data_IF_981116282638
#
_entry.id   IF_981116282638
#
_cell.length_a   1.000
_cell.length_b   1.000
_cell.length_c   1.000
_cell.angle_alpha   90.00
_cell.angle_beta   90.00
_cell.angle_gamma   90.00
#
_symmetry.space_group_name_H-M   'P 1'
#
loop_
_entity.id
_entity.type
_entity.pdbx_description
1 polymer ?
#
# COMPACT_ATOMS: atom_id res chain seq x y z
N UNK A 1 5.26 19.51 -3.33
CA UNK A 1 5.48 17.91 -2.47
C UNK A 1 4.86 17.83 -1.88
N UNK A 2 4.41 17.49 -0.76
CA UNK A 2 3.24 17.24 0.48
C UNK A 2 2.17 17.98 -0.18
N UNK A 3 0.96 17.45 0.16
CA UNK A 3 -0.26 18.14 0.39
C UNK A 3 -0.40 19.49 1.08
N UNK A 4 -0.86 20.50 0.31
CA UNK A 4 -0.83 21.68 1.16
C UNK A 4 -2.36 21.79 1.71
N UNK A 5 -2.57 22.60 2.59
CA UNK A 5 -3.48 22.86 3.64
C UNK A 5 -4.91 23.16 3.18
N UNK A 6 -5.74 22.60 2.90
CA UNK A 6 -7.16 23.04 2.15
C UNK A 6 -7.78 23.69 2.42
N UNK A 7 -8.02 25.05 1.49
CA UNK A 7 -9.11 26.09 1.54
C UNK A 7 -9.82 25.39 2.40
N UNK A 8 -10.85 24.80 1.53
CA UNK A 8 -12.48 24.09 2.28
C UNK A 8 -12.27 22.82 1.59
N UNK A 9 -13.20 22.26 2.23
CA UNK A 9 -13.48 20.28 1.90
C UNK A 9 -13.55 20.17 0.90
N UNK A 10 -14.06 21.26 -0.16
CA UNK A 10 -14.32 20.60 -2.04
C UNK A 10 -12.43 20.98 -2.50
N UNK A 11 -11.63 21.13 -1.66
CA UNK A 11 -10.37 21.07 -2.25
C UNK A 11 -9.99 19.86 -2.47
N UNK A 12 -10.52 19.10 -1.31
CA UNK A 12 -9.71 17.76 -1.40
C UNK A 12 -9.82 17.17 -2.16
N UNK A 13 -8.51 16.14 -3.10
CA UNK A 13 -8.66 15.64 -4.12
C UNK A 13 -8.36 14.04 -3.98
N UNK A 14 -8.81 13.46 -4.62
CA UNK A 14 -7.80 11.93 -4.56
C UNK A 14 -6.27 11.68 -4.60
N UNK A 15 -5.66 11.25 -3.74
CA UNK A 15 -4.60 10.95 -3.66
C UNK A 15 -3.39 9.64 -3.86
N UNK A 16 -2.03 9.62 -4.52
CA UNK A 16 -1.50 11.05 -4.77
C UNK A 16 -1.91 11.93 -6.02
N UNK A 17 -0.74 12.28 -6.42
CA UNK A 17 -2.10 13.51 -7.76
C UNK A 17 -1.01 13.12 -8.63
N UNK A 18 -0.41 11.74 -8.55
CA UNK A 18 0.38 11.02 -9.77
C UNK A 18 -0.54 9.63 -11.07
N UNK A 19 -0.01 9.18 -11.80
CA UNK A 19 -0.58 8.17 -12.09
C UNK A 19 -0.89 7.02 -11.48
N UNK A 20 -2.35 6.86 -11.89
CA UNK A 20 -2.42 5.52 -11.19
C UNK A 20 -3.43 5.48 -10.11
N UNK A 21 -3.21 4.51 -9.14
CA UNK A 21 -4.41 4.71 -8.12
C UNK A 21 -4.30 5.61 -7.08
N UNK A 22 -5.52 6.13 -6.60
CA UNK A 22 -5.20 7.21 -5.46
C UNK A 22 -6.24 7.01 -5.06
N UNK A 23 -6.34 7.58 -3.61
CA UNK A 23 -7.45 7.03 -2.24
C UNK A 23 -7.71 8.21 -2.40
N UNK A 24 -9.15 8.25 -1.77
CA UNK A 24 -10.30 8.96 -1.77
C UNK A 24 -10.31 9.89 0.30
N UNK A 25 -10.65 11.27 -0.15
CA UNK A 25 -10.69 11.91 1.30
C UNK A 25 -11.50 10.93 2.42
N UNK A 26 -10.96 10.86 3.39
CA UNK A 26 -12.15 10.53 4.53
C UNK A 26 -13.72 11.44 4.36
N UNK A 27 -14.40 10.96 4.72
CA UNK A 27 -15.55 11.92 4.77
C UNK A 27 -16.09 11.95 5.99
N UNK A 28 -15.96 13.34 6.38
CA UNK A 28 -16.22 13.69 8.41
C UNK A 28 -18.09 14.09 8.03
N UNK A 29 -18.72 14.27 7.18
CA UNK A 29 -19.77 14.67 6.60
C UNK A 29 -19.87 16.27 7.57
N UNK A 30 -19.30 16.68 7.71
CA UNK A 30 -18.35 17.89 8.11
C UNK A 30 -17.54 18.59 8.39
N UNK A 31 -16.61 19.02 9.33
CA UNK A 31 -15.94 19.58 10.05
C UNK A 31 -15.40 18.57 10.40
N UNK A 32 -13.51 18.04 10.30
CA UNK A 32 -13.33 17.39 10.79
C UNK A 32 -13.42 17.45 13.02
N UNK A 33 -13.79 16.33 13.08
CA UNK A 33 -14.08 15.78 14.79
C UNK A 33 -13.13 14.57 15.11
N UNK A 34 -12.35 14.37 15.68
CA UNK A 34 -11.48 13.45 15.80
C UNK A 34 -11.43 13.06 17.30
N UNK A 35 -11.66 12.39 17.87
CA UNK A 35 -11.53 11.91 19.22
C UNK A 35 -10.16 11.09 19.47
N UNK A 36 -9.14 11.63 19.56
CA UNK A 36 -8.36 10.46 20.37
C UNK A 36 -8.56 9.90 21.54
N UNK A 37 -8.30 8.29 21.17
CA UNK A 37 -8.99 7.84 22.81
C UNK A 37 -7.69 6.80 23.12
N UNK A 38 -6.73 6.59 22.69
CA UNK A 38 -5.29 5.56 23.09
C UNK A 38 -4.65 5.56 21.85
N UNK A 39 -3.19 5.63 22.09
CA UNK A 39 -2.35 5.54 21.78
C UNK A 39 -1.89 4.13 21.54
N UNK A 40 -1.87 3.33 19.83
CA UNK A 40 -1.63 2.20 19.68
C UNK A 40 -0.21 1.45 19.57
N UNK A 41 0.52 2.51 19.16
CA UNK A 41 2.35 2.57 19.21
C UNK A 41 2.63 3.12 17.42
N UNK A 42 3.99 3.04 17.10
CA UNK A 42 4.83 3.81 16.07
C UNK A 42 5.46 2.41 15.37
N UNK A 43 5.63 2.92 14.47
CA UNK A 43 6.38 2.04 13.59
C UNK A 43 7.31 2.82 12.47
N UNK A 44 8.37 2.56 11.81
CA UNK A 44 9.52 3.23 11.24
C UNK A 44 8.92 4.62 10.64
N UNK A 45 7.72 4.29 9.71
CA UNK A 45 7.26 5.57 8.80
C UNK A 45 5.89 6.54 9.53
N UNK A 46 5.51 5.85 10.67
CA UNK A 46 4.02 6.38 11.29
C UNK A 46 3.90 6.27 13.20
N UNK A 47 3.19 7.59 13.56
CA UNK A 47 2.10 6.57 14.77
C UNK A 47 0.59 6.23 14.62
N UNK A 48 0.41 5.33 14.96
CA UNK A 48 -1.28 4.87 15.23
C UNK A 48 -1.71 5.25 16.74
N UNK A 49 -3.21 5.61 16.32
CA UNK A 49 -4.04 5.68 17.43
C UNK A 49 -5.27 5.28 17.26
N UNK A 50 -5.95 5.03 18.40
CA UNK A 50 -7.36 4.92 18.64
C UNK A 50 -8.19 5.50 18.41
N UNK A 51 -9.42 5.64 17.51
CA UNK A 51 -9.91 7.25 17.67
C UNK A 51 -11.11 6.62 17.47
N UNK A 52 -12.37 7.75 17.88
CA UNK A 52 -14.03 8.01 17.36
C UNK A 52 -13.75 9.03 16.83
N UNK A 53 -14.61 8.24 15.26
CA UNK A 53 -14.95 9.65 14.24
C UNK A 53 -16.36 9.22 13.86
N UNK A 54 -17.39 10.17 13.81
CA UNK A 54 -18.97 9.93 13.70
C UNK A 54 -19.24 8.89 14.69
N UNK A 55 -18.67 8.85 15.97
CA UNK A 55 -19.94 7.33 16.70
C UNK A 55 -18.90 6.21 16.88
N UNK A 56 -18.26 6.22 15.18
CA UNK A 56 -17.22 4.58 15.02
C UNK A 56 -16.08 4.88 15.50
N UNK A 57 -15.28 3.43 16.02
CA UNK A 57 -14.06 3.29 16.57
C UNK A 57 -13.01 3.06 15.12
N UNK A 58 -11.76 3.52 15.12
CA UNK A 58 -11.00 3.39 13.67
C UNK A 58 -9.56 3.56 14.21
N UNK A 59 -9.10 2.56 13.21
CA UNK A 59 -7.26 3.05 13.82
C UNK A 59 -6.85 4.07 12.85
N UNK A 60 -6.48 5.16 12.95
CA UNK A 60 -5.91 6.17 12.52
C UNK A 60 -3.98 6.35 12.17
N UNK A 61 -3.63 6.05 11.28
CA UNK A 61 -2.60 5.99 11.17
C UNK A 61 -2.07 7.67 10.64
N UNK A 62 -0.60 7.78 11.15
CA UNK A 62 -0.45 9.27 10.79
C UNK A 62 0.86 9.33 10.87
N UNK A 63 1.09 9.59 9.32
CA UNK A 63 2.91 9.68 8.57
C UNK A 63 3.60 10.76 9.42
N UNK A 64 5.19 10.49 9.54
CA UNK A 64 6.25 11.00 9.25
C UNK A 64 6.60 11.74 8.68
N UNK A 65 7.05 12.72 8.32
CA UNK A 65 8.00 13.37 7.17
C UNK A 65 9.66 12.73 7.21
N UNK A 66 9.64 11.66 6.67
CA UNK A 66 10.26 10.70 6.30
C UNK A 66 11.57 11.43 5.67
N UNK A 67 12.67 10.72 5.62
CA UNK A 67 14.26 11.11 5.26
C UNK A 67 13.55 10.99 3.62
N UNK A 68 13.94 11.47 2.78
CA UNK A 68 13.42 11.22 0.96
C UNK A 68 14.56 10.11 0.44
N UNK A 69 16.10 9.56 1.27
CA UNK A 69 17.12 8.84 0.87
C UNK A 69 16.44 7.42 1.66
N UNK A 70 15.12 6.96 2.00
CA UNK A 70 14.33 6.12 2.58
C UNK A 70 13.27 5.38 1.82
N UNK A 71 12.92 6.66 1.27
CA UNK A 71 12.01 6.14 -0.32
C UNK A 71 11.96 5.16 -0.85
N UNK A 72 13.14 5.03 -1.33
CA UNK A 72 13.78 4.42 -2.85
C UNK A 72 15.31 4.75 -2.73
N UNK A 73 16.17 4.43 -3.24
CA UNK A 73 17.72 4.62 -3.30
C UNK A 73 17.77 5.49 -4.26
N UNK A 74 17.90 6.64 -3.96
CA UNK A 74 18.14 7.82 -4.63
C UNK A 74 19.47 7.99 -5.05
N UNK A 75 20.03 8.67 -6.01
CA UNK A 75 21.59 8.65 -6.09
C UNK A 75 22.15 9.47 -5.51
N UNK A 76 23.39 9.59 -4.82
CA UNK A 76 24.29 10.41 -4.15
C UNK A 76 24.60 11.84 -4.13
N UNK A 77 24.35 12.40 -5.76
CA UNK A 77 23.76 13.62 -6.25
C UNK A 77 22.44 14.25 -6.54
N UNK A 78 21.54 13.29 -5.95
CA UNK A 78 20.13 13.77 -6.07
C UNK A 78 19.65 15.46 -5.12
N UNK A 79 19.21 16.01 -6.19
CA UNK A 79 19.14 16.98 -5.82
C UNK A 79 17.38 17.26 -4.94
N UNK A 80 17.97 17.15 -3.72
CA UNK A 80 16.72 17.32 -3.05
C UNK A 80 15.47 18.83 -2.77
N UNK A 81 16.40 19.80 -2.83
CA UNK A 81 15.67 20.71 -3.30
C UNK A 81 14.92 21.63 -5.00
N UNK A 82 15.16 20.39 -6.12
CA UNK A 82 14.55 20.20 -6.68
C UNK A 82 13.16 19.73 -6.76
N UNK A 83 12.09 20.66 -6.56
CA UNK A 83 10.59 20.76 -6.42
C UNK A 83 9.94 19.65 -7.25
N UNK A 84 10.51 19.42 -8.37
CA UNK A 84 10.15 18.41 -9.44
C UNK A 84 10.63 17.50 -9.40
N UNK A 85 11.85 17.11 -9.25
CA UNK A 85 12.35 15.88 -8.82
C UNK A 85 11.84 14.96 -7.59
N UNK A 86 11.81 15.26 -6.36
CA UNK A 86 11.08 14.97 -5.15
C UNK A 86 9.64 15.12 -5.17
N UNK A 87 8.89 15.52 -6.15
CA UNK A 87 7.75 15.46 -6.10
C UNK A 87 7.36 14.18 -7.04
N UNK A 88 8.65 13.85 -7.96
CA UNK A 88 8.47 12.86 -8.75
C UNK A 88 8.61 11.73 -8.01
N UNK A 89 9.73 11.23 -7.14
CA UNK A 89 9.96 10.44 -6.14
C UNK A 89 8.45 10.22 -5.18
N UNK A 90 8.08 11.34 -4.45
CA UNK A 90 7.18 11.70 -3.27
C UNK A 90 6.02 10.82 -3.78
N UNK A 91 5.43 10.85 -4.91
CA UNK A 91 3.86 10.08 -5.47
C UNK A 91 4.25 9.26 -5.46
N UNK A 92 4.96 8.30 -5.67
CA UNK A 92 5.19 6.68 -5.68
C UNK A 92 6.16 6.02 -4.70
N UNK A 93 7.20 6.89 -3.92
CA UNK A 93 7.48 6.25 -3.08
C UNK A 93 7.34 6.73 -1.13
N UNK A 94 7.17 7.68 -1.15
CA UNK A 94 6.33 8.11 -0.15
C UNK A 94 5.76 7.64 0.75
N UNK A 95 5.86 6.65 1.95
CA UNK A 95 5.43 6.35 3.27
C UNK A 95 3.81 6.07 2.78
N UNK A 96 3.60 7.81 3.06
CA UNK A 96 1.94 7.87 3.15
C UNK A 96 1.39 7.69 1.19
N UNK A 97 2.08 8.14 0.13
CA UNK A 97 2.00 7.67 -1.30
C UNK A 97 1.77 6.39 -1.67
N UNK A 98 2.68 5.65 -1.20
CA UNK A 98 2.69 4.20 -1.33
C UNK A 98 1.30 3.25 -0.76
N UNK A 99 0.52 3.80 0.68
CA UNK A 99 -0.32 3.33 1.09
C UNK A 99 -1.42 3.51 0.42
N UNK A 100 -1.66 5.03 0.32
CA UNK A 100 -2.58 5.56 -0.71
C UNK A 100 -2.49 5.08 -2.27
N UNK A 101 -1.58 4.22 -2.38
CA UNK A 101 -1.70 3.95 -3.79
C UNK A 101 -2.14 2.35 -3.94
N UNK A 102 -1.76 1.52 -2.66
CA UNK A 102 -1.78 0.40 -2.60
C UNK A 102 -3.30 0.05 -2.50
N UNK A 103 -4.24 0.74 -1.26
CA UNK A 103 -5.65 0.95 -1.52
C UNK A 103 -6.60 1.56 -2.07
N UNK A 104 -6.01 2.56 -2.65
CA UNK A 104 -6.69 3.25 -4.22
C UNK A 104 -6.99 1.82 -5.37
N UNK A 105 -5.87 0.97 -5.55
CA UNK A 105 -5.87 0.12 -6.33
C UNK A 105 -6.97 -1.25 -5.80
N UNK A 106 -6.46 -1.70 -4.45
CA UNK A 106 -7.63 -2.58 -3.85
C UNK A 106 -9.14 -2.03 -4.43
N UNK A 107 -9.70 -0.55 -3.85
CA UNK A 107 -10.91 -0.07 -4.36
C UNK A 107 -11.39 0.10 -5.50
N UNK A 108 -9.97 0.20 -6.49
CA UNK A 108 -9.87 0.30 -7.92
C UNK A 108 -10.57 -1.17 -8.53
N UNK A 109 -9.80 -2.13 -8.19
CA UNK A 109 -10.04 -3.29 -8.76
C UNK A 109 -11.17 -4.07 -7.98
N UNK A 110 -11.88 -3.56 -6.99
CA UNK A 110 -12.87 -4.26 -5.92
C UNK A 110 -12.03 -5.43 -5.39
N UNK A 111 -11.48 -5.56 -4.63
CA UNK A 111 -10.55 -6.37 -4.16
C UNK A 111 -9.95 -6.55 -2.45
N UNK A 112 -11.05 -4.93 -1.89
CA UNK A 112 -11.15 -4.37 -0.72
C UNK A 112 -10.26 -5.54 0.70
N UNK A 113 -11.09 -6.53 0.31
CA UNK A 113 -11.35 -7.66 0.76
C UNK A 113 -10.05 -8.13 1.11
N UNK A 114 -8.89 -8.26 -0.12
CA UNK A 114 -7.11 -8.64 0.55
C UNK A 114 -7.00 -8.10 1.96
N UNK A 115 -7.04 -6.51 2.21
CA UNK A 115 -6.66 -5.77 2.81
C UNK A 115 -7.73 -5.40 4.28
N UNK A 116 -7.37 -4.67 5.40
CA UNK A 116 -8.29 -3.96 6.39
C UNK A 116 -9.10 -3.23 5.71
N UNK A 117 -10.59 -3.01 5.92
CA UNK A 117 -11.01 -2.06 5.24
C UNK A 117 -10.34 -0.63 5.39
N UNK A 118 -10.24 0.21 4.49
CA UNK A 118 -9.66 1.74 4.63
C UNK A 118 -10.43 2.62 3.98
N UNK A 119 -10.84 3.43 4.95
CA UNK A 119 -11.76 4.33 5.33
C UNK A 119 -11.41 6.03 3.97
N UNK A 120 -10.46 5.97 3.67
CA UNK A 120 -9.75 7.24 2.79
C UNK A 120 -8.57 7.70 3.88
N UNK A 121 -7.97 8.46 3.53
CA UNK A 121 -6.99 9.58 3.74
C UNK A 121 -8.04 11.12 4.86
N UNK A 122 -7.15 11.58 5.81
CA UNK A 122 -7.06 12.84 6.33
C UNK A 122 -5.65 13.54 6.52
N UNK A 123 -6.10 14.85 6.18
CA UNK A 123 -4.97 15.97 6.22
C UNK A 123 -5.56 16.28 7.77
N UNK A 124 -4.65 16.32 8.94
CA UNK A 124 -4.70 16.45 10.28
C UNK A 124 -4.95 17.96 10.61
N UNK A 125 -5.78 18.86 10.81
CA UNK A 125 -5.79 20.03 11.04
C UNK A 125 -4.71 20.78 12.62
N UNK A 126 -4.80 21.80 12.46
CA UNK A 126 -4.14 22.31 13.76
C UNK A 126 -4.95 22.24 14.92
N UNK A 127 -5.90 22.42 14.90
CA UNK A 127 -7.20 21.67 16.21
C UNK A 127 -6.58 20.57 16.49
N UNK A 128 -6.61 19.65 16.26
CA UNK A 128 -6.78 18.50 16.35
C UNK A 128 -4.85 17.81 16.17
N UNK A 129 -4.40 18.19 15.94
CA UNK A 129 -2.94 18.22 16.07
C UNK A 129 -2.45 18.52 17.29
N UNK A 130 -2.93 19.99 17.78
CA UNK A 130 -3.06 20.26 19.50
C UNK A 130 -3.50 19.18 19.90
N UNK A 131 -4.73 19.23 19.83
CA UNK A 131 -5.55 18.03 20.89
C UNK A 131 -4.81 16.59 21.37
N UNK A 132 -4.17 15.79 20.06
CA UNK A 132 -3.63 14.86 20.32
C UNK A 132 -2.27 15.16 20.60
N UNK A 133 -1.22 15.85 20.45
CA UNK A 133 -0.14 16.38 21.36
C UNK A 133 -0.48 16.46 22.58
N UNK A 134 -1.47 17.50 23.21
CA UNK A 134 -1.99 17.86 24.47
C UNK A 134 -2.26 16.43 25.12
N UNK A 135 -2.98 15.51 24.61
CA UNK A 135 -3.49 14.45 25.21
C UNK A 135 -2.73 13.25 25.67
N UNK A 136 -1.04 13.29 25.02
CA UNK A 136 -0.12 12.08 25.28
C UNK A 136 1.16 13.10 25.51
N UNK A 137 1.23 14.27 26.22
CA UNK A 137 2.53 14.71 26.34
C UNK A 137 2.78 14.30 27.45
N UNK A 138 1.77 13.89 28.79
CA UNK A 138 2.31 13.56 30.35
C UNK A 138 3.08 12.10 29.89
N UNK A 139 2.85 11.53 29.23
CA UNK A 139 3.22 9.55 29.15
C UNK A 139 4.78 9.82 28.53
N UNK A 140 5.43 9.71 29.16
CA UNK A 140 7.27 9.63 29.24
C UNK A 140 7.46 8.10 27.88
N UNK A 141 6.83 6.96 27.71
CA UNK A 141 6.86 6.86 26.59
C UNK A 141 6.28 7.18 25.59
N UNK A 142 5.67 8.19 25.47
CA UNK A 142 5.09 8.57 24.02
C UNK A 142 5.73 10.24 23.61
N UNK A 143 6.86 9.85 22.64
CA UNK A 143 7.53 10.93 21.82
C UNK A 143 6.69 11.20 21.19
N UNK A 144 5.78 11.91 20.48
CA UNK A 144 5.45 12.51 19.24
C UNK A 144 6.23 13.34 18.31
N UNK A 145 7.40 12.87 17.93
CA UNK A 145 8.06 13.41 16.68
C UNK A 145 7.75 13.33 15.59
N UNK A 146 7.27 14.18 14.41
CA UNK A 146 6.47 13.55 13.04
C UNK A 146 7.74 13.94 12.31
N UNK A 147 8.96 14.75 12.58
CA UNK A 147 9.99 14.83 11.41
C UNK A 147 11.04 13.58 11.44
N UNK A 148 11.29 13.10 10.51
CA UNK A 148 12.40 11.91 10.06
C UNK A 148 11.65 10.62 10.53
N UNK A 149 12.39 9.28 10.88
CA UNK A 149 11.85 7.77 11.19
C UNK A 149 12.27 7.90 12.49
N UNK A 150 11.91 6.57 13.17
CA UNK A 150 12.03 5.66 14.58
C UNK A 150 13.85 6.02 14.66
N UNK A 151 14.88 5.42 13.39
CA UNK A 151 15.80 5.48 13.71
C UNK A 151 16.71 7.50 13.60
N UNK A 152 16.17 8.24 13.37
CA UNK A 152 16.42 9.50 13.78
C UNK A 152 15.33 10.35 13.64
N UNK A 153 14.40 10.48 14.75
CA UNK A 153 13.60 11.51 15.22
C UNK A 153 14.31 12.62 15.09
N UNK A 154 13.37 13.37 14.61
CA UNK A 154 14.20 15.03 14.78
C UNK A 154 15.10 15.48 14.20
N UNK A 155 16.18 14.43 14.00
CA UNK A 155 17.09 14.45 13.51
C UNK A 155 17.59 15.40 12.23
N UNK A 156 16.82 15.48 11.36
CA UNK A 156 16.16 16.93 10.15
C UNK A 156 15.09 17.89 10.35
N UNK A 157 14.98 19.16 10.50
CA UNK A 157 13.43 19.61 10.09
C UNK A 157 13.19 19.46 8.31
N UNK A 158 12.41 17.80 8.27
CA UNK A 158 12.03 17.37 7.27
C UNK A 158 10.81 18.34 7.00
N UNK A 159 9.89 18.33 7.56
CA UNK A 159 8.11 18.96 7.47
C UNK A 159 8.73 20.54 6.87
N UNK A 160 9.65 21.12 7.82
CA UNK A 160 9.51 22.69 6.97
C UNK A 160 10.56 22.99 5.95
N UNK A 161 11.32 21.94 5.57
CA UNK A 161 12.27 21.99 4.10
C UNK A 161 11.52 22.28 3.03
N UNK A 162 9.91 21.92 3.46
CA UNK A 162 8.87 22.02 2.25
C UNK A 162 7.24 22.49 2.58
N UNK A 163 7.69 24.05 3.13
CA UNK A 163 6.50 24.72 3.52
C UNK A 163 5.24 25.06 2.48
N UNK A 164 3.72 25.12 3.00
CA UNK A 164 2.92 24.89 2.39
C UNK A 164 3.09 26.73 1.35
N UNK A 165 1.82 26.65 0.89
CA UNK A 165 1.85 28.01 -0.25
C UNK A 165 1.63 29.31 0.32
N UNK A 166 1.25 29.49 1.59
CA UNK A 166 0.70 30.10 2.85
C UNK A 166 2.01 30.45 3.65
N UNK A 167 2.95 29.64 3.48
CA UNK A 167 4.51 29.45 4.30
C UNK A 167 4.48 28.97 5.37
N UNK A 168 3.00 28.05 6.04
CA UNK A 168 2.87 27.08 6.82
C UNK A 168 3.43 25.91 6.78
N UNK A 169 3.66 24.82 7.56
CA UNK A 169 4.26 23.81 7.67
C UNK A 169 2.87 22.42 7.48
N UNK A 170 3.20 22.03 6.46
CA UNK A 170 2.36 21.10 5.75
C UNK A 170 1.83 20.03 6.87
N UNK A 171 0.10 19.83 6.62
CA UNK A 171 -0.39 19.28 7.27
C UNK A 171 0.11 17.94 7.52
N UNK A 172 -0.31 17.43 8.96
CA UNK A 172 0.38 15.73 8.75
C UNK A 172 -1.08 15.20 8.67
N UNK A 173 -0.42 14.19 7.43
CA UNK A 173 -1.07 13.17 6.73
C UNK A 173 -1.36 12.13 7.25
N UNK A 174 -3.08 11.63 7.28
CA UNK A 174 -3.02 10.18 7.62
C UNK A 174 -3.64 9.43 6.95
N UNK A 175 -4.38 8.14 7.31
CA UNK A 175 -5.41 7.37 6.99
C UNK A 175 -6.21 6.62 7.55
N UNK A 176 -7.60 6.25 7.85
CA UNK A 176 -8.46 6.08 8.69
C UNK A 176 -8.64 4.45 8.12
N UNK A 177 -8.32 3.48 8.94
CA UNK A 177 -8.71 2.30 8.62
C UNK A 177 -9.39 2.04 9.79
N UNK A 178 -9.68 0.12 9.29
CA UNK A 178 -10.82 -0.49 10.30
C UNK A 178 -9.69 -0.84 11.96
N UNK A 179 -10.37 -0.31 13.18
CA UNK A 179 -10.05 -1.01 14.07
C UNK A 179 -10.16 -2.53 14.40
N UNK A 180 -8.93 -3.18 14.57
CA UNK A 180 -9.15 -4.73 14.74
C UNK A 180 -8.16 -5.19 15.50
N UNK A 181 -7.83 -6.62 16.04
CA UNK A 181 -7.12 -7.25 16.66
C UNK A 181 -5.92 -7.95 16.44
N UNK A 182 -4.80 -7.43 16.40
CA UNK A 182 -3.60 -8.56 16.27
C UNK A 182 -4.20 -9.92 16.12
N UNK A 183 -3.14 -10.78 15.18
CA UNK A 183 -3.06 -12.11 15.33
C UNK A 183 -2.10 -12.78 16.44
N UNK A 184 -3.40 -13.56 17.51
CA UNK A 184 -3.07 -13.99 18.19
C UNK A 184 -2.90 -15.63 18.52
N UNK A 185 -3.30 -16.35 17.25
CA UNK A 185 -2.84 -17.45 16.77
C UNK A 185 -3.07 -17.50 15.12
N UNK A 186 -2.36 -18.27 14.87
CA UNK A 186 -2.01 -18.83 13.48
C UNK A 186 -2.46 -19.94 12.89
N UNK A 187 -3.30 -20.61 12.18
CA UNK A 187 -2.91 -22.08 11.61
C UNK A 187 -2.68 -22.13 10.12
N UNK A 188 -1.68 -23.36 9.91
CA UNK A 188 -1.59 -23.70 8.90
C UNK A 188 -2.94 -23.21 7.21
N UNK A 189 -4.25 -23.34 7.54
CA UNK A 189 -5.20 -22.95 6.65
C UNK A 189 -5.17 -21.02 6.64
N UNK A 190 -4.55 -20.63 7.57
CA UNK A 190 -4.08 -19.11 7.55
C UNK A 190 -3.37 -18.66 6.86
N UNK A 191 -2.34 -19.05 6.62
CA UNK A 191 -1.42 -19.31 6.00
C UNK A 191 -1.49 -19.32 4.66
N UNK A 192 -2.00 -20.36 4.50
CA UNK A 192 -2.22 -20.55 2.78
C UNK A 192 -3.30 -19.48 2.31
N UNK A 193 -4.17 -18.93 3.35
CA UNK A 193 -5.10 -17.90 2.90
C UNK A 193 -3.90 -16.82 2.49
N UNK A 194 -3.60 -16.21 3.35
CA UNK A 194 -2.30 -15.13 3.23
C UNK A 194 -1.70 -15.07 1.94
N UNK A 195 -0.92 -16.53 2.00
CA UNK A 195 0.17 -16.48 0.70
C UNK A 195 -0.71 -16.52 -0.17
N UNK A 196 -2.29 -16.89 -0.69
CA UNK A 196 -2.84 -16.48 -1.68
C UNK A 196 -3.36 -15.59 -1.93
N UNK A 197 -3.47 -13.99 -0.99
CA UNK A 197 -3.81 -12.72 -0.82
C UNK A 197 -2.26 -12.29 -1.59
N UNK A 198 -0.94 -12.58 -1.13
CA UNK A 198 0.18 -12.02 -1.60
C UNK A 198 0.17 -12.36 -3.12
N UNK A 199 -0.11 -13.82 -3.37
CA UNK A 199 -0.18 -13.94 -4.84
C UNK A 199 -1.06 -12.62 -5.85
N UNK A 200 -2.68 -12.63 -5.14
CA UNK A 200 -3.56 -12.08 -5.37
C UNK A 200 -2.99 -10.37 -5.54
N UNK A 201 -2.69 -9.88 -4.50
CA UNK A 201 -2.12 -8.46 -4.47
C UNK A 201 -0.82 -8.13 -5.97
N UNK A 202 0.04 -9.24 -6.11
CA UNK A 202 1.22 -9.28 -6.75
C UNK A 202 0.23 -8.65 -8.50
N UNK A 203 -0.87 -9.80 -8.98
CA UNK A 203 -1.22 -9.81 -9.95
C UNK A 203 -2.34 -8.53 -9.88
N UNK A 204 -2.70 -7.74 -8.72
CA UNK A 204 -3.37 -6.16 -8.82
C UNK A 204 -1.55 -5.17 -9.08
N UNK A 205 -0.32 -5.77 -9.42
CA UNK A 205 0.65 -5.15 -9.68
C UNK A 205 1.03 -4.41 -8.02
N UNK A 206 0.53 -4.81 -7.03
CA UNK A 206 1.12 -4.51 -5.55
C UNK A 206 2.17 -5.48 -4.98
N UNK A 207 3.68 -4.93 -4.87
CA UNK A 207 4.89 -5.77 -4.44
C UNK A 207 5.27 -5.17 -3.26
N UNK A 208 6.19 -5.66 -2.71
CA UNK A 208 7.04 -5.10 -1.27
C UNK A 208 6.41 -4.80 -0.29
N UNK A 209 5.22 -5.88 0.12
CA UNK A 209 4.44 -5.45 1.01
C UNK A 209 4.85 -5.37 2.88
N UNK A 210 5.97 -5.97 2.92
CA UNK A 210 6.67 -5.88 4.10
C UNK A 210 5.78 -6.85 4.98
N UNK A 211 5.71 -8.33 4.39
CA UNK A 211 5.30 -9.34 5.01
C UNK A 211 5.94 -9.91 6.47
N UNK A 212 5.06 -9.39 7.57
CA UNK A 212 5.26 -10.04 8.84
C UNK A 212 3.61 -9.93 9.48
N UNK A 213 3.95 -11.05 10.67
CA UNK A 213 2.67 -10.75 11.40
C UNK A 213 2.03 -10.21 12.07
N UNK A 214 3.07 -8.96 12.98
CA UNK A 214 2.68 -7.61 12.92
C UNK A 214 1.91 -6.94 12.30
N UNK A 215 1.79 -7.40 11.36
CA UNK A 215 1.09 -6.77 9.74
C UNK A 215 -0.17 -7.03 9.77
N UNK A 216 -0.56 -7.87 10.36
CA UNK A 216 -1.83 -9.14 10.29
C UNK A 216 -2.48 -8.76 11.31
N UNK A 217 -3.72 -7.68 10.83
CA UNK A 217 -4.63 -7.35 11.57
C UNK A 217 -6.04 -8.47 11.54
N UNK A 218 -6.81 -9.08 12.40
CA UNK A 218 -7.81 -9.85 12.39
C UNK A 218 -7.45 -10.79 10.67
N UNK A 219 -6.91 -11.23 10.82
CA UNK A 219 -5.99 -12.18 9.55
C UNK A 219 -5.94 -11.50 8.33
N UNK A 220 -5.87 -10.34 7.87
CA UNK A 220 -6.12 -8.86 6.88
C UNK A 220 -4.64 -8.93 6.97
N UNK A 221 -3.77 -7.91 6.01
CA UNK A 221 -3.17 -7.19 5.66
C UNK A 221 -3.22 -5.76 6.18
N UNK A 222 -2.48 -4.92 6.72
CA UNK A 222 -3.18 -3.73 7.31
C UNK A 222 -2.10 -2.53 6.83
N UNK A 223 -0.92 -3.05 6.39
CA UNK A 223 0.01 -1.93 6.10
C UNK A 223 0.83 -1.83 4.57
N UNK A 224 1.10 -1.04 4.07
CA UNK A 224 1.43 -0.50 2.24
C UNK A 224 2.38 0.27 2.73
N UNK A 225 3.03 0.72 3.37
CA UNK A 225 3.68 1.59 3.90
C UNK A 225 5.32 2.06 2.91
N UNK A 226 5.81 1.02 2.41
CA UNK A 226 6.94 -0.07 1.45
C UNK A 226 6.54 -0.22 0.55
N UNK A 227 4.89 -0.54 0.06
CA UNK A 227 4.56 -0.76 -1.03
C UNK A 227 4.75 -0.32 -2.53
N UNK A 228 5.22 -0.96 -3.14
CA UNK A 228 5.20 -0.70 -4.75
C UNK A 228 3.91 -0.80 -5.63
N UNK A 229 3.06 -0.11 -6.02
CA UNK A 229 2.11 -0.05 -6.69
C UNK A 229 2.58 0.08 -8.14
N UNK A 230 2.02 -0.44 -9.53
CA UNK A 230 1.98 -0.17 -10.73
C UNK A 230 0.57 0.27 -11.01
N UNK A 231 1.45 1.46 -11.76
CA UNK A 231 2.46 2.02 -12.47
C UNK A 231 3.54 2.54 -11.16
N UNK A 232 4.93 2.56 -11.38
CA UNK A 232 6.21 2.89 -10.84
C UNK A 232 7.21 3.39 -11.18
N UNK A 233 7.96 4.17 -10.93
CA UNK A 233 9.18 4.71 -11.71
C UNK A 233 10.20 3.29 -11.62
N UNK A 234 9.82 2.45 -10.73
CA UNK A 234 10.76 1.15 -10.36
C UNK A 234 9.97 0.09 -11.42
N UNK A 235 9.12 0.39 -11.70
CA UNK A 235 8.43 -1.21 -12.61
C UNK A 235 7.69 -0.73 -13.69
N UNK A 236 7.77 0.26 -14.09
CA UNK A 236 7.52 0.57 -15.65
C UNK A 236 7.93 1.42 -16.74
N UNK A 237 8.97 0.65 -17.05
CA UNK A 237 9.54 1.49 -18.41
C UNK A 237 8.92 2.29 -19.07
N UNK A 238 7.61 2.58 -19.22
CA UNK A 238 6.97 3.05 -19.73
C UNK A 238 6.22 4.44 -19.64
N UNK A 239 7.10 4.56 -18.06
CA UNK A 239 7.10 6.02 -17.74
C UNK A 239 7.62 6.95 -18.41
N UNK A 240 9.08 5.96 -18.83
CA UNK A 240 10.30 7.06 -19.17
C UNK A 240 10.77 6.90 -20.75
N UNK A 241 10.24 7.74 -21.53
CA UNK A 241 10.31 6.65 -23.11
C UNK A 241 12.05 6.97 -23.65
N UNK A 242 12.58 7.37 -22.37
CA UNK A 242 14.32 7.42 -23.25
C UNK A 242 15.23 6.13 -21.99
N UNK A 243 14.42 5.47 -21.95
CA UNK A 243 14.97 3.85 -21.22
C UNK A 243 16.04 3.59 -22.68
N UNK A 244 17.22 3.10 -21.89
CA UNK A 244 17.90 1.92 -22.80
C UNK A 244 17.19 0.65 -22.81
N UNK A 245 17.62 -0.24 -23.66
CA UNK A 245 17.19 -1.94 -23.49
C UNK A 245 18.20 -2.35 -22.52
N UNK A 246 19.26 -1.82 -22.00
CA UNK A 246 19.65 -2.65 -20.79
C UNK A 246 19.23 -1.97 -19.64
N UNK A 247 18.85 -0.71 -19.58
CA UNK A 247 18.34 -0.02 -18.23
C UNK A 247 16.54 -0.57 -18.11
N UNK A 248 16.16 -0.91 -19.25
CA UNK A 248 14.97 -1.92 -18.65
C UNK A 248 14.99 -3.00 -17.99
N UNK A 249 16.35 -3.91 -18.76
CA UNK A 249 16.39 -5.40 -18.30
C UNK A 249 17.25 -5.22 -16.88
N UNK A 250 17.82 -4.05 -16.85
CA UNK A 250 17.97 -3.59 -15.09
C UNK A 250 16.74 -3.26 -14.14
N UNK A 251 15.64 -2.75 -15.04
CA UNK A 251 14.03 -2.49 -14.36
C UNK A 251 13.40 -4.19 -13.71
N UNK A 252 13.84 -4.54 -14.77
CA UNK A 252 12.92 -5.98 -14.67
C UNK A 252 13.41 -6.80 -13.58
N UNK A 253 14.92 -7.01 -13.30
CA UNK A 253 15.67 -7.71 -12.70
C UNK A 253 15.47 -6.91 -11.31
N UNK A 254 15.35 -5.62 -11.02
CA UNK A 254 14.85 -5.36 -9.97
C UNK A 254 13.72 -5.23 -9.12
N UNK A 255 13.02 -5.41 -9.92
CA UNK A 255 10.94 -6.04 -9.83
C UNK A 255 11.49 -6.97 -9.58
N UNK A 256 11.97 -8.02 -9.96
CA UNK A 256 12.31 -9.67 -9.74
C UNK A 256 12.43 -9.47 -8.55
N UNK A 257 13.14 -9.13 -7.88
CA UNK A 257 13.79 -8.71 -6.45
C UNK A 257 12.90 -8.35 -5.53
N UNK A 258 12.46 -7.32 -5.96
CA UNK A 258 10.93 -6.40 -5.04
C UNK A 258 10.02 -7.92 -4.98
N UNK A 259 9.31 -8.93 -5.94
CA UNK A 259 8.46 -9.48 -6.07
C UNK A 259 8.62 -10.87 -5.37
N UNK A 260 9.89 -11.48 -5.34
CA UNK A 260 10.49 -12.53 -4.84
C UNK A 260 10.81 -12.27 -3.69
N UNK A 261 11.12 -11.48 -2.95
CA UNK A 261 11.04 -11.20 -1.68
C UNK A 261 9.92 -10.68 -0.83
N UNK A 262 8.84 -10.62 -0.78
CA UNK A 262 6.99 -11.16 -0.23
C UNK A 262 7.40 -12.23 0.13
N UNK A 263 7.48 -13.13 -0.81
CA UNK A 263 7.47 -14.27 -0.82
C UNK A 263 8.44 -15.01 0.49
N UNK A 264 9.72 -14.46 0.21
CA UNK A 264 11.02 -14.74 1.24
C UNK A 264 10.47 -14.63 3.06
N UNK A 265 10.06 -13.18 2.56
CA UNK A 265 9.26 -12.35 4.09
C UNK A 265 7.87 -12.77 4.40
N UNK A 266 7.60 -13.79 3.63
CA UNK A 266 6.04 -14.71 4.27
C UNK A 266 6.93 -16.07 5.03
N UNK A 267 7.99 -16.59 4.11
CA UNK A 267 8.43 -17.62 5.01
C UNK A 267 9.23 -17.38 6.48
N UNK A 268 10.35 -16.48 6.14
CA UNK A 268 10.66 -15.54 7.37
C UNK A 268 9.70 -15.84 8.61
N UNK A 269 8.48 -15.38 8.01
CA UNK A 269 7.54 -14.80 9.00
C UNK A 269 6.76 -16.21 9.77
N UNK A 270 6.73 -16.87 8.93
CA UNK A 270 6.74 -19.21 9.37
C UNK A 270 7.73 -18.97 10.09
N UNK A 271 9.36 -19.02 10.26
CA UNK A 271 9.64 -19.76 10.57
C UNK A 271 9.37 -18.87 12.11
N UNK A 272 9.42 -17.26 11.90
CA UNK A 272 9.85 -16.48 13.69
C UNK A 272 8.35 -16.61 14.19
N UNK A 273 7.41 -17.24 13.66
CA UNK A 273 6.25 -17.41 14.61
C UNK A 273 6.28 -19.05 15.04
N UNK A 274 7.01 -19.35 14.65
CA UNK A 274 6.91 -21.22 15.11
C UNK A 274 8.17 -20.75 16.30
N UNK A 275 9.40 -19.83 16.19
CA UNK A 275 10.17 -19.52 17.11
C UNK A 275 9.85 -19.09 18.40
N UNK A 276 9.03 -17.96 17.66
CA UNK A 276 8.03 -17.27 19.59
C UNK A 276 6.87 -18.23 20.05
N UNK A 277 6.46 -19.51 19.06
CA UNK A 277 5.38 -19.99 20.09
C UNK A 277 5.91 -21.51 19.69
N UNK A 278 7.30 -21.85 20.58
CA UNK A 278 7.64 -23.19 20.34
C UNK A 278 6.65 -23.50 21.67
N UNK A 279 6.19 -23.64 22.69
CA UNK A 279 4.30 -24.38 22.97
C UNK A 279 3.27 -24.84 22.56
N UNK A 280 3.43 -24.54 20.98
CA UNK A 280 2.35 -24.38 20.24
C UNK A 280 2.71 -26.38 19.69
N UNK A 281 1.43 -27.15 19.96
CA UNK A 281 1.96 -28.56 19.80
C UNK A 281 1.73 -28.98 17.98
N UNK A 282 1.28 -28.15 17.61
CA UNK A 282 1.89 -28.27 15.94
C UNK A 282 2.53 -27.18 15.28
N UNK A 283 3.57 -26.93 14.90
CA UNK A 283 4.81 -26.21 14.13
C UNK A 283 3.93 -25.98 12.86
N UNK A 284 3.80 -24.43 12.55
CA UNK A 284 3.18 -24.45 10.99
C UNK A 284 4.26 -24.50 9.94
N UNK A 285 3.72 -25.28 8.71
CA UNK A 285 4.78 -26.01 7.70
C UNK A 285 4.21 -25.22 6.39
N UNK A 286 3.63 -24.07 6.28
CA UNK A 286 3.18 -23.87 4.84
C UNK A 286 4.01 -22.82 4.59
N UNK A 287 4.53 -23.40 3.47
CA UNK A 287 5.69 -22.22 2.61
C UNK A 287 5.45 -21.54 1.37
N UNK A 288 6.02 -20.52 0.67
CA UNK A 288 6.42 -20.23 -0.71
C UNK A 288 7.02 -21.07 -1.19
N UNK A 289 8.41 -21.00 -0.83
CA UNK A 289 9.32 -22.20 -1.11
C UNK A 289 9.46 -23.60 -1.11
N UNK A 290 9.88 -24.22 -1.34
CA UNK A 290 9.94 -25.93 -0.94
C UNK A 290 10.83 -26.03 0.30
N UNK A 291 10.78 -26.47 1.27
CA UNK A 291 11.49 -25.97 2.38
C UNK A 291 11.58 -25.00 4.00
N UNK A 292 10.84 -23.75 3.17
CA UNK A 292 11.13 -22.52 3.80
C UNK A 292 12.07 -21.85 3.51
N UNK A 293 13.17 -20.97 4.48
CA UNK A 293 14.32 -20.23 4.25
C UNK A 293 15.29 -21.38 4.78
N UNK A 294 14.71 -21.74 6.15
CA UNK A 294 15.64 -22.30 6.91
C UNK A 294 16.24 -23.71 6.17
N UNK A 295 15.56 -24.45 5.33
CA UNK A 295 15.66 -26.09 4.72
C UNK A 295 15.76 -25.97 3.61
N UNK A 296 15.68 -24.46 2.50
CA UNK A 296 15.79 -24.46 0.67
C UNK A 296 16.74 -25.80 0.29
N UNK A 297 18.07 -26.25 0.71
CA UNK A 297 19.21 -27.18 0.86
C UNK A 297 18.64 -28.64 0.99
N UNK A 298 17.44 -29.14 1.66
CA UNK A 298 17.41 -30.67 2.17
C UNK A 298 16.69 -31.28 0.78
N UNK A 299 15.67 -30.77 0.09
CA UNK A 299 15.26 -31.51 -1.17
C UNK A 299 15.73 -31.19 -2.48
N UNK A 300 17.12 -31.99 -2.33
CA UNK A 300 18.00 -31.75 -3.91
C UNK A 300 18.01 -33.19 -4.73
N UNK A 301 16.54 -34.15 -4.24
CA UNK A 301 16.61 -35.35 -4.43
C UNK A 301 16.56 -35.88 -6.24
N UNK A 302 16.33 -34.63 -7.15
CA UNK A 302 15.85 -34.91 -8.56
C UNK A 302 16.50 -33.48 -9.25
N UNK A 303 17.34 -33.14 -9.44
CA UNK A 303 17.83 -32.16 -10.18
C UNK A 303 16.85 -32.36 -11.93
N UNK A 304 16.19 -31.41 -11.80
CA UNK A 304 15.25 -31.32 -13.68
C UNK A 304 15.72 -29.64 -13.84
N UNK A 305 15.85 -29.96 -15.48
CA UNK A 305 16.00 -28.12 -15.68
C UNK A 305 14.89 -27.22 -15.62
N UNK A 306 13.98 -27.71 -14.99
CA UNK A 306 12.66 -27.01 -14.70
C UNK A 306 12.99 -26.31 -13.63
N UNK A 307 13.56 -26.97 -12.59
CA UNK A 307 13.89 -26.54 -11.23
C UNK A 307 15.64 -25.91 -11.01
N UNK A 308 16.02 -25.37 -12.64
CA UNK A 308 17.42 -24.53 -12.13
C UNK A 308 16.80 -22.79 -12.56
N UNK A 309 16.01 -22.68 -12.72
CA UNK A 309 15.12 -21.54 -13.02
C UNK A 309 14.71 -20.77 -11.55
N UNK A 310 15.26 -19.62 -11.10
CA UNK A 310 14.78 -18.99 -9.68
C UNK A 310 13.31 -18.17 -10.81
N UNK A 311 12.52 -18.21 -9.82
CA UNK A 311 10.88 -17.36 -10.04
C UNK A 311 10.06 -17.12 -9.01
N UNK A 312 9.90 -15.88 -9.50
CA UNK A 312 7.98 -15.31 -8.43
C UNK A 312 7.08 -16.00 -9.05
N UNK A 313 5.50 -16.20 -8.27
CA UNK A 313 4.24 -16.50 -8.43
C UNK A 313 3.66 -15.88 -9.52
N UNK A 314 4.24 -14.43 -9.63
CA UNK A 314 3.24 -13.72 -10.37
C UNK A 314 4.44 -12.72 -11.14
N UNK A 315 4.41 -12.10 -12.85
CA UNK A 315 4.86 -10.94 -13.16
C UNK A 315 4.20 -10.08 -12.98
N UNK A 316 4.64 -8.79 -11.88
CA UNK A 316 3.55 -7.79 -11.74
C UNK A 316 3.42 -6.73 -12.72
N UNK A 317 4.87 -6.34 -13.39
CA UNK A 317 4.62 -5.76 -14.54
C UNK A 317 3.46 -6.17 -16.24
N UNK A 318 3.01 -7.48 -15.79
CA UNK A 318 1.77 -7.50 -16.51
C UNK A 318 0.77 -7.57 -15.80
N UNK A 319 0.18 -6.67 -15.18
CA UNK A 319 -0.89 -5.96 -14.59
C UNK A 319 -0.99 -4.91 -15.48
N UNK A 320 -2.36 -4.91 -16.04
CA UNK A 320 -2.98 -4.29 -16.95
C UNK A 320 -3.36 -3.08 -15.81
N UNK A 321 -2.60 -2.32 -15.51
CA UNK A 321 -3.51 -0.98 -14.57
C UNK A 321 -4.09 0.10 -14.82
N UNK A 322 -4.31 0.00 -16.27
CA UNK A 322 -5.07 1.44 -17.00
C UNK A 322 -6.30 0.56 -17.22
N UNK A 323 -6.98 -0.77 -17.26
CA UNK A 323 -7.69 -1.65 -17.48
C UNK A 323 -9.04 -1.35 -16.26
N UNK A 324 -8.17 -0.86 -14.74
CA UNK A 324 -8.79 -0.55 -13.26
C UNK A 324 -9.34 0.71 -13.27
N UNK A 325 -8.96 1.97 -14.07
CA UNK A 325 -9.08 3.37 -13.93
C UNK A 325 -10.44 3.71 -15.26
N UNK A 326 -10.29 2.60 -16.15
CA UNK A 326 -11.94 2.77 -16.86
C UNK A 326 -12.82 2.53 -16.22
N UNK A 327 -13.19 1.66 -15.07
CA UNK A 327 -14.46 1.38 -14.31
C UNK A 327 -14.97 2.27 -13.70
N UNK A 328 -13.75 3.51 -13.54
CA UNK A 328 -14.04 4.52 -12.56
C UNK A 328 -14.79 5.92 -12.82
N UNK A 329 -14.56 6.14 -14.53
CA UNK A 329 -15.04 7.45 -15.46
C UNK A 329 -16.52 7.52 -15.48
N UNK A 330 -16.55 6.13 -15.34
CA UNK A 330 -18.48 5.97 -16.45
C UNK A 330 -19.21 6.26 -15.55
N UNK A 331 -18.86 7.14 -13.98
CA UNK A 331 -19.99 6.82 -13.01
C UNK A 331 -20.06 8.55 -12.88
N UNK A 332 -19.67 9.31 -13.62
CA UNK A 332 -19.66 11.02 -13.37
C UNK A 332 -20.20 11.60 -14.54
N UNK A 333 -21.17 11.72 -14.41
CA UNK A 333 -22.65 12.79 -15.30
C UNK A 333 -22.53 12.59 -16.83
N UNK A 334 -23.04 11.31 -17.43
CA UNK A 334 -23.85 11.62 -18.64
C UNK A 334 -25.29 12.50 -18.72
N UNK A 335 -25.31 13.54 -18.90
CA UNK A 335 -27.17 14.21 -18.74
C UNK A 335 -27.86 13.08 -19.53
N UNK A 336 -28.66 12.67 -19.29
CA UNK A 336 -29.62 11.91 -19.83
C UNK A 336 -30.63 12.53 -20.85
N UNK A 337 -30.58 12.51 -22.28
CA UNK A 337 -31.19 12.60 -23.18
C UNK A 337 -31.59 11.91 -24.13
N UNK A 338 -32.47 11.22 -24.07
CA UNK A 338 -33.39 10.62 -25.24
C UNK A 338 -34.85 10.45 -24.94
N UNK A 339 -35.61 10.83 -25.13
CA UNK A 339 -36.98 10.95 -26.10
C UNK A 339 -37.65 10.32 -25.68
N UNK A 340 -38.95 10.95 -25.71
CA UNK A 340 -40.65 10.75 -25.18
C UNK A 340 -41.16 10.13 -26.56
N UNK A 341 -41.51 9.08 -26.55
CA UNK A 341 -42.84 8.55 -27.15
C UNK A 341 -43.81 6.96 -26.48
N UNK A 342 -44.92 7.10 -25.51
CA UNK A 342 -46.27 6.83 -26.43
C UNK A 342 -46.58 5.52 -25.02
N UNK A 343 -48.11 5.48 -25.37
CA UNK A 343 -48.81 5.36 -23.60
C UNK A 343 -49.54 4.24 -23.86
N UNK A 344 -50.45 4.11 -22.58
CA UNK A 344 -51.33 3.12 -21.94
C UNK A 344 -50.33 1.99 -21.08
N UNK A 345 -50.90 1.47 -20.04
CA UNK A 345 -51.76 1.47 -19.18
C UNK A 345 -52.33 1.49 -17.71
N UNK A 346 -53.11 1.99 -16.73
CA UNK A 346 -53.86 1.72 -15.35
C UNK A 346 -53.64 0.22 -15.38
N UNK A 347 -53.88 -0.45 -14.03
CA UNK A 347 -54.43 0.02 -12.87
C UNK A 347 -53.60 -0.50 -11.63
N UNK A 348 -53.66 -0.47 -10.59
CA UNK A 348 -54.09 -0.67 -9.37
C UNK A 348 -53.23 -0.33 -7.98
N UNK A 349 -53.88 0.43 -7.16
CA UNK A 349 -53.54 0.80 -5.69
C UNK A 349 -53.71 -0.56 -4.74
N UNK A 350 -53.31 -0.45 -4.06
CA UNK A 350 -53.09 -1.29 -2.99
C UNK A 350 -52.16 -0.53 -1.84
N UNK A 351 -53.09 -0.02 -0.69
CA UNK A 351 -52.32 0.91 0.59
C UNK A 351 -52.52 -0.76 1.38
N UNK A 352 -51.00 -0.75 1.95
CA UNK A 352 -51.10 -1.30 3.58
C UNK A 352 -49.71 -0.81 4.41
N UNK A 353 -50.42 -0.48 5.05
CA UNK A 353 -49.00 0.06 6.40
C UNK A 353 -48.63 -0.70 7.29
N UNK A 354 -47.10 -0.96 7.37
CA UNK A 354 -46.52 -1.46 8.38
C UNK A 354 -45.20 -0.82 8.62
N UNK A 355 -45.06 0.03 10.01
CA UNK A 355 -43.38 0.36 10.26
C UNK A 355 -42.50 -0.83 10.51
N UNK A 356 -41.15 -0.74 9.82
CA UNK A 356 -39.67 -0.68 11.27
C UNK A 356 -38.73 -0.51 10.06
N UNK A 357 -38.13 -0.13 10.68
CA UNK A 357 -36.19 0.13 10.47
C UNK A 357 -35.72 0.92 8.89
N UNK A 358 -35.38 1.76 9.71
CA UNK A 358 -34.13 2.64 8.85
C UNK A 358 -32.80 1.81 8.51
N UNK A 359 -32.82 1.32 7.65
CA UNK A 359 -31.46 0.74 7.13
C UNK A 359 -31.25 1.91 6.38
N UNK A 360 -29.69 2.41 7.04
CA UNK A 360 -29.07 2.98 5.39
C UNK A 360 -29.02 2.82 4.62
N UNK A 361 -29.63 2.87 3.47
CA UNK A 361 -29.27 2.68 2.04
C UNK A 361 -27.89 3.13 1.67
N UNK A 362 -26.96 1.87 1.97
CA UNK A 362 -25.60 1.75 1.10
C UNK A 362 -26.05 0.97 -0.33
N UNK A 363 -25.95 2.60 -1.09
CA UNK A 363 -25.77 2.21 -2.89
C UNK A 363 -24.83 1.63 -3.19
N UNK A 364 -24.30 0.20 -3.05
CA UNK A 364 -23.03 -0.69 -3.32
C UNK A 364 -23.88 -0.94 -4.54
N UNK A 365 -23.53 0.53 -5.87
CA UNK A 365 -23.17 -0.25 -6.88
C UNK A 365 -22.04 -1.06 -6.94
N UNK A 366 -22.18 -2.68 -7.09
CA UNK A 366 -21.41 -3.59 -6.55
C UNK A 366 -20.51 -3.49 -8.23
N UNK A 367 -19.30 -2.50 -7.59
CA UNK A 367 -18.53 -3.26 -8.84
C UNK A 367 -18.16 -4.22 -9.78
N UNK A 368 -17.71 -4.37 -10.65
CA UNK A 368 -17.58 -5.85 -11.08
C UNK A 368 -16.45 -5.59 -10.21
N UNK A 369 -16.01 -6.47 -9.43
CA UNK A 369 -14.33 -7.43 -9.24
C UNK A 369 -13.92 -7.82 -10.45
N UNK A 370 -12.50 -7.52 -10.92
CA UNK A 370 -11.69 -7.49 -11.47
C UNK A 370 -11.27 -9.58 -11.54
N UNK A 371 -11.20 -10.12 -12.68
CA UNK A 371 -10.61 -11.37 -12.34
C UNK A 371 -9.21 -12.04 -12.15
N UNK A 372 -8.97 -11.93 -10.90
CA UNK A 372 -7.40 -12.91 -10.66
C UNK A 372 -7.75 -14.59 -10.84
N UNK A 373 -6.55 -14.48 -11.60
CA UNK A 373 -5.72 -16.17 -11.65
C UNK A 373 -5.91 -16.83 -10.51
N UNK A 374 -6.94 -18.00 -10.27
CA UNK A 374 -6.37 -18.94 -9.33
C UNK A 374 -4.88 -19.39 -9.26
N UNK A 375 -4.30 -19.79 -10.48
CA UNK A 375 -3.25 -20.44 -10.60
C UNK A 375 -2.16 -19.17 -11.63
N UNK A 376 -1.66 -18.09 -11.65
CA UNK A 376 -1.22 -17.61 -12.23
C UNK A 376 0.42 -17.98 -12.79
N UNK A 377 0.82 -17.67 -14.03
CA UNK A 377 2.05 -18.49 -14.64
C UNK A 377 2.72 -17.63 -13.56
N UNK A 378 3.52 -18.56 -12.97
CA UNK A 378 5.33 -18.43 -12.87
C UNK A 378 6.18 -17.12 -13.64
N UNK A 379 6.76 -16.35 -13.19
CA UNK A 379 7.69 -15.34 -13.88
C UNK A 379 8.82 -16.24 -13.15
N UNK A 380 9.86 -16.84 -14.23
CA UNK A 380 10.73 -16.98 -14.40
C UNK A 380 12.24 -15.94 -15.35
N UNK A 381 12.85 -15.87 -13.77
CA UNK A 381 13.87 -14.68 -14.10
C UNK A 381 14.90 -15.27 -15.07
N UNK A 382 15.29 -14.67 -16.31
CA UNK A 382 16.44 -14.89 -17.42
C UNK A 382 17.66 -14.46 -16.78
N UNK A 383 18.19 -15.39 -15.94
CA UNK A 383 19.57 -14.77 -15.54
C UNK A 383 20.46 -15.80 -15.77
N UNK A 384 21.78 -15.54 -15.35
CA UNK A 384 22.90 -16.48 -15.75
C UNK A 384 22.19 -17.51 -14.22
N UNK A 385 23.25 -19.07 -14.71
CA UNK A 385 23.13 -19.53 -13.40
C UNK A 385 23.65 -19.26 -12.56
N UNK A 386 24.61 -18.24 -12.46
CA UNK A 386 25.69 -17.88 -11.22
C UNK A 386 24.75 -17.16 -10.21
N UNK A 387 23.66 -16.36 -11.23
CA UNK A 387 22.84 -15.34 -10.08
C UNK A 387 21.54 -16.08 -9.92
N UNK A 388 21.51 -17.04 -10.65
CA UNK A 388 20.11 -17.97 -9.91
C UNK A 388 20.43 -18.42 -9.20
N UNK A 389 21.51 -19.50 -9.13
CA UNK A 389 22.71 -20.34 -7.39
C UNK A 389 22.40 -19.45 -6.44
N UNK A 390 23.00 -17.56 -6.30
CA UNK A 390 23.17 -16.82 -5.29
C UNK A 390 21.44 -16.44 -4.65
N UNK A 391 20.84 -15.74 -5.64
CA UNK A 391 19.17 -15.66 -5.46
C UNK A 391 18.61 -17.27 -4.81
N UNK A 392 19.14 -18.28 -5.08
CA UNK A 392 18.43 -19.58 -4.39
C UNK A 392 18.67 -19.74 -2.78
N UNK A 393 19.89 -19.07 -2.37
CA UNK A 393 20.28 -19.80 -1.16
C UNK A 393 19.85 -17.71 -0.19
N UNK A 394 20.01 -16.74 -1.11
CA UNK A 394 19.18 -15.43 -0.72
C UNK A 394 17.77 -15.59 0.31
N UNK A 395 18.03 -14.98 1.35
CA UNK A 395 16.36 -14.74 1.93
C UNK A 395 16.19 -13.40 2.09
N UNK A 396 17.30 -12.63 1.75
CA UNK A 396 16.79 -10.80 1.46
C UNK A 396 17.57 -10.16 0.36
N UNK A 397 17.00 -9.12 -0.08
CA UNK A 397 17.26 -8.33 -1.36
C UNK A 397 18.16 -6.98 -0.93
N UNK A 398 19.10 -6.31 -1.79
CA UNK A 398 19.19 -4.92 -1.53
C UNK A 398 18.83 -3.92 -2.86
N UNK A 399 18.49 -3.14 -3.10
CA UNK A 399 18.32 -2.50 -4.58
C UNK A 399 19.77 -2.48 -5.35
N UNK A 400 19.43 -2.93 -6.54
CA UNK A 400 20.70 -2.99 -7.33
C UNK A 400 20.98 -1.76 -8.15
N UNK A 401 19.69 -0.57 -7.89
CA UNK A 401 19.39 0.29 -8.73
C UNK A 401 19.65 1.62 -8.18
N UNK A 402 20.19 2.79 -8.41
CA UNK A 402 19.88 4.35 -7.71
C UNK A 402 18.92 5.16 -9.15
N UNK A 403 18.36 6.16 -8.38
CA UNK A 403 18.01 6.82 -9.14
C UNK A 403 17.94 8.17 -9.64
N UNK A 404 18.46 8.86 -10.42
CA UNK A 404 18.12 10.01 -10.99
C UNK A 404 16.75 10.84 -11.45
N UNK A 405 16.84 12.06 -10.75
CA UNK A 405 15.63 12.56 -12.19
C UNK A 405 16.53 13.76 -13.30
N UNK A 406 16.14 13.36 -14.30
CA UNK A 406 16.36 14.00 -15.25
C UNK A 406 15.73 14.55 -16.64
N UNK A 407 15.37 15.44 -17.14
CA UNK A 407 15.06 15.89 -18.04
C UNK A 407 12.75 15.63 -17.82
N UNK A 408 12.76 15.87 -16.43
CA UNK A 408 11.69 15.65 -16.11
C UNK A 408 11.07 14.21 -16.17
N UNK A 409 12.00 13.12 -15.73
CA UNK A 409 11.74 12.00 -15.64
C UNK A 409 12.44 11.10 -14.96
N UNK A 410 12.12 10.00 -14.13
CA UNK A 410 13.66 9.25 -13.33
C UNK A 410 14.33 8.15 -14.47
N UNK A 411 15.41 7.98 -14.06
CA UNK A 411 16.20 7.06 -14.60
C UNK A 411 17.05 5.92 -13.52
N UNK A 412 17.14 4.75 -13.81
CA UNK A 412 18.14 3.68 -13.38
C UNK A 412 20.18 3.80 -13.24
N UNK A 413 20.27 3.86 -12.27
CA UNK A 413 21.50 3.37 -12.44
C UNK A 413 22.74 2.59 -11.62
N UNK A 414 23.19 1.38 -12.31
CA UNK A 414 23.49 0.36 -11.22
C UNK A 414 24.92 0.81 -10.15
N UNK A 415 24.24 0.61 -9.22
CA UNK A 415 25.13 0.31 -8.43
C UNK A 415 27.01 0.22 -8.14
#
# INVERSE_FOLDING_TARGET
MFPDWPDSAADLIPLPPCEGPKLKPFDFQGPQKIDFLEYLGEGRHSFVFKVQILGRIYALKLFRFDHAFEWARLNDDFDQDNHAAMSAVYNYADPFSCECRSFGRLQEAGHEELAVDCFGYLLLDEEHERIMRDKFKDDPYIFLEFDGNTDGPGCYKVRSRYPGKSGKLRPIRGIVKEFGTPAETMQNKDLRRILRNITQLHQLGIIGIDMADRQLISGRICDFSTAITIPHFITNPELNPYLTAAAKSAMEYETFLYSINDYWLFDDMVDLWNEEHEDQKTPLSVFAFPGGNLNRNRYNLRSTPSRDGIYSFVNPMKCNWRAFSATTESGVNAPSNMTKRGPRQRQRQRLEAGGQKLKSGRVNSKRRAVRLDAKPRRWYLNCSQQVAAVLKIDTWFTNTLAWEFKSGVMFPHHR
#
